data_IF_794851114036
#
_entry.id   IF_794851114036
#
_cell.length_a   1.000
_cell.length_b   1.000
_cell.length_c   1.000
_cell.angle_alpha   90.00
_cell.angle_beta   90.00
_cell.angle_gamma   90.00
#
_symmetry.space_group_name_H-M   'P 1'
#
loop_
_entity.id
_entity.type
_entity.pdbx_description
1 polymer ?
#
# COMPACT_ATOMS: atom_id res chain seq x y z
N UNK A 1 -35.62 -69.45 -84.64
CA UNK A 1 -35.94 -69.69 -83.41
C UNK A 1 -35.58 -68.04 -82.50
N UNK A 2 -35.94 -67.06 -82.57
CA UNK A 2 -35.85 -65.85 -81.91
C UNK A 2 -36.03 -65.72 -80.51
N UNK A 3 -35.42 -65.45 -79.64
CA UNK A 3 -35.56 -64.61 -78.39
C UNK A 3 -35.23 -63.60 -78.16
N UNK A 4 -36.11 -62.26 -78.50
CA UNK A 4 -35.54 -61.11 -77.57
C UNK A 4 -35.11 -60.69 -76.18
N UNK A 5 -34.23 -60.07 -76.09
CA UNK A 5 -34.42 -59.62 -74.17
C UNK A 5 -34.30 -58.20 -74.62
N UNK A 6 -35.58 -57.56 -73.54
CA UNK A 6 -35.82 -56.55 -73.29
C UNK A 6 -34.37 -55.63 -72.16
N UNK A 7 -33.88 -54.93 -72.75
CA UNK A 7 -32.87 -53.62 -71.95
C UNK A 7 -33.72 -52.93 -71.44
N UNK A 8 -34.03 -52.81 -70.15
CA UNK A 8 -34.49 -51.84 -69.12
C UNK A 8 -33.46 -51.35 -68.59
N UNK A 9 -33.65 -50.06 -68.57
CA UNK A 9 -32.08 -48.72 -68.45
C UNK A 9 -32.61 -48.18 -66.82
N UNK A 10 -32.55 -48.76 -65.57
CA UNK A 10 -32.91 -47.96 -64.68
C UNK A 10 -31.89 -46.98 -64.47
N UNK A 11 -32.47 -45.70 -64.66
CA UNK A 11 -31.46 -44.27 -64.37
C UNK A 11 -31.90 -44.52 -62.65
N UNK A 12 -30.53 -44.45 -62.09
CA UNK A 12 -29.92 -44.41 -61.01
C UNK A 12 -29.50 -42.60 -61.08
N UNK A 13 -30.47 -41.60 -60.48
CA UNK A 13 -29.97 -40.17 -60.27
C UNK A 13 -29.43 -40.41 -58.64
N UNK A 14 -27.94 -40.51 -58.55
CA UNK A 14 -27.44 -40.23 -57.74
C UNK A 14 -27.29 -38.48 -57.10
N UNK A 15 -28.22 -38.22 -56.63
CA UNK A 15 -28.10 -36.40 -56.38
C UNK A 15 -27.00 -36.78 -55.48
N UNK A 16 -25.79 -36.40 -55.45
CA UNK A 16 -24.82 -35.83 -54.70
C UNK A 16 -25.21 -34.89 -54.23
N UNK A 17 -25.52 -34.82 -52.51
CA UNK A 17 -25.44 -33.47 -52.22
C UNK A 17 -24.29 -32.88 -52.06
N UNK A 18 -24.27 -31.46 -52.65
CA UNK A 18 -22.89 -30.79 -52.11
C UNK A 18 -22.27 -30.37 -50.63
N UNK A 19 -21.87 -31.18 -49.92
CA UNK A 19 -21.26 -30.74 -48.76
C UNK A 19 -20.96 -29.02 -48.98
N UNK A 20 -21.21 -28.57 -47.90
CA UNK A 20 -20.72 -27.52 -47.43
C UNK A 20 -19.02 -26.47 -48.17
N UNK A 21 -19.86 -25.74 -48.98
CA UNK A 21 -17.99 -25.52 -49.61
C UNK A 21 -17.20 -25.26 -48.08
N UNK A 22 -15.94 -25.18 -48.44
CA UNK A 22 -14.72 -25.33 -47.19
C UNK A 22 -14.49 -23.79 -46.81
N UNK A 23 -14.97 -22.80 -47.46
CA UNK A 23 -14.75 -21.10 -47.76
C UNK A 23 -15.96 -21.11 -46.78
N UNK A 24 -17.24 -21.76 -46.79
CA UNK A 24 -18.38 -21.71 -45.97
C UNK A 24 -17.91 -21.96 -44.52
N UNK A 25 -17.54 -23.16 -44.30
CA UNK A 25 -17.11 -23.85 -42.92
C UNK A 25 -15.76 -23.01 -42.52
N UNK A 26 -15.24 -22.33 -43.30
CA UNK A 26 -14.05 -21.35 -42.70
C UNK A 26 -14.32 -19.85 -42.27
N UNK A 27 -15.57 -19.79 -43.10
CA UNK A 27 -15.89 -18.58 -42.33
C UNK A 27 -16.89 -18.65 -41.20
N UNK A 28 -17.63 -19.80 -41.28
CA UNK A 28 -18.47 -19.90 -39.58
C UNK A 28 -17.86 -19.70 -38.54
N UNK A 29 -16.52 -20.77 -39.30
CA UNK A 29 -15.89 -21.10 -37.64
C UNK A 29 -14.88 -19.80 -37.35
N UNK A 30 -14.51 -19.23 -38.49
CA UNK A 30 -14.25 -17.52 -37.96
C UNK A 30 -15.11 -16.18 -37.05
N UNK A 31 -16.32 -16.72 -37.88
CA UNK A 31 -17.28 -15.78 -36.94
C UNK A 31 -17.47 -16.81 -35.40
N UNK A 32 -18.03 -17.86 -35.34
CA UNK A 32 -17.68 -18.36 -34.28
C UNK A 32 -16.82 -18.32 -33.32
N UNK A 33 -15.42 -17.69 -33.95
CA UNK A 33 -14.31 -17.65 -32.82
C UNK A 33 -14.25 -16.14 -32.51
N UNK A 34 -14.75 -15.43 -33.48
CA UNK A 34 -15.16 -14.34 -32.88
C UNK A 34 -16.30 -13.95 -32.53
N UNK A 35 -17.25 -14.40 -32.34
CA UNK A 35 -18.61 -13.91 -31.45
C UNK A 35 -18.04 -14.77 -29.91
N UNK A 36 -16.90 -15.86 -29.86
CA UNK A 36 -16.31 -16.50 -28.73
C UNK A 36 -15.30 -15.63 -27.88
N UNK A 37 -14.53 -14.85 -28.95
CA UNK A 37 -13.90 -13.11 -28.04
C UNK A 37 -14.83 -12.16 -27.90
N UNK A 38 -15.68 -11.67 -28.46
CA UNK A 38 -16.34 -10.73 -28.56
C UNK A 38 -17.09 -10.88 -26.93
N UNK A 39 -18.01 -12.08 -27.15
CA UNK A 39 -18.48 -12.57 -25.61
C UNK A 39 -17.47 -12.57 -24.65
N UNK A 40 -16.61 -13.06 -24.74
CA UNK A 40 -15.59 -13.25 -23.90
C UNK A 40 -15.25 -11.60 -22.93
N UNK A 41 -15.03 -11.04 -24.13
CA UNK A 41 -14.37 -9.34 -24.19
C UNK A 41 -15.75 -8.78 -23.26
N UNK A 42 -16.71 -9.14 -23.41
CA UNK A 42 -18.03 -8.47 -22.89
C UNK A 42 -18.47 -8.91 -21.23
N UNK A 43 -18.14 -10.68 -21.28
CA UNK A 43 -17.88 -11.20 -19.42
C UNK A 43 -17.04 -10.37 -18.62
N UNK A 44 -15.60 -10.45 -19.58
CA UNK A 44 -14.30 -9.96 -18.39
C UNK A 44 -14.56 -7.91 -18.65
N UNK A 45 -15.21 -7.27 -19.14
CA UNK A 45 -15.68 -6.39 -18.95
C UNK A 45 -16.34 -6.25 -18.24
N UNK A 46 -18.09 -6.99 -17.96
CA UNK A 46 -19.19 -6.60 -17.30
C UNK A 46 -19.08 -7.11 -16.34
N UNK A 47 -17.98 -8.43 -15.63
CA UNK A 47 -17.52 -8.89 -14.35
C UNK A 47 -16.71 -7.90 -13.84
N UNK A 48 -15.99 -7.31 -14.69
CA UNK A 48 -14.82 -6.56 -14.22
C UNK A 48 -15.17 -4.72 -13.68
N UNK A 49 -16.27 -4.52 -14.56
CA UNK A 49 -17.07 -3.50 -14.28
C UNK A 49 -18.06 -3.55 -12.94
N UNK A 50 -18.35 -4.51 -12.90
CA UNK A 50 -18.94 -5.02 -11.54
C UNK A 50 -18.19 -4.90 -10.58
N UNK A 51 -17.11 -5.21 -10.37
CA UNK A 51 -15.93 -5.68 -9.26
C UNK A 51 -15.48 -4.00 -9.37
N UNK A 52 -15.26 -3.05 -9.80
CA UNK A 52 -14.68 -1.87 -9.75
C UNK A 52 -15.90 -1.21 -9.35
N UNK A 53 -17.11 -0.99 -9.56
CA UNK A 53 -18.05 -0.81 -9.06
C UNK A 53 -18.39 -0.83 -7.07
N UNK A 54 -17.96 -2.20 -7.24
CA UNK A 54 -17.83 -2.43 -5.54
C UNK A 54 -16.84 -1.78 -4.96
N UNK A 55 -16.18 -0.63 -5.17
CA UNK A 55 -14.96 -0.14 -4.49
C UNK A 55 -15.32 0.56 -3.85
N UNK A 56 -14.45 1.19 -2.69
CA UNK A 56 -14.83 2.12 -2.06
C UNK A 56 -14.05 3.52 -2.48
N UNK A 57 -14.68 3.58 -3.59
CA UNK A 57 -14.20 4.85 -4.42
C UNK A 57 -14.65 6.46 -3.46
N UNK A 58 -14.18 7.15 -3.20
CA UNK A 58 -14.55 8.54 -2.95
C UNK A 58 -13.23 9.60 -3.86
N UNK A 59 -14.22 10.47 -4.48
CA UNK A 59 -14.14 11.48 -5.22
C UNK A 59 -13.53 12.11 -4.07
N UNK A 60 -12.86 12.97 -4.60
CA UNK A 60 -11.64 14.57 -3.95
C UNK A 60 -12.65 15.55 -3.31
N UNK A 61 -13.51 15.76 -4.82
CA UNK A 61 -14.08 16.70 -3.92
C UNK A 61 -15.16 16.36 -2.72
N UNK A 62 -15.64 14.61 -2.45
CA UNK A 62 -16.66 14.38 -1.60
C UNK A 62 -15.32 14.17 -0.12
N UNK A 63 -14.29 14.67 -0.12
CA UNK A 63 -13.85 14.41 1.41
C UNK A 63 -13.50 15.45 1.91
N UNK A 64 -14.34 15.79 3.34
CA UNK A 64 -14.23 16.64 4.06
C UNK A 64 -12.81 17.01 4.31
N UNK A 65 -13.01 18.43 4.65
CA UNK A 65 -11.54 18.97 5.22
C UNK A 65 -12.07 19.64 6.84
N UNK A 66 -11.41 19.44 7.56
CA UNK A 66 -11.78 20.03 9.13
C UNK A 66 -10.67 20.82 9.63
N UNK A 67 -11.12 21.80 10.40
CA UNK A 67 -10.16 22.70 10.97
C UNK A 67 -9.34 21.88 12.03
N UNK A 68 -8.25 22.13 12.58
CA UNK A 68 -6.88 21.54 13.72
C UNK A 68 -8.30 21.57 14.76
N UNK A 69 -8.81 22.26 14.92
CA UNK A 69 -9.64 22.65 16.30
C UNK A 69 -10.53 21.41 16.87
N UNK A 70 -11.32 21.16 15.45
CA UNK A 70 -12.48 20.14 15.17
C UNK A 70 -11.73 18.80 15.84
N UNK A 71 -10.63 18.53 15.72
CA UNK A 71 -9.98 17.12 15.64
C UNK A 71 -10.38 16.51 17.04
N UNK A 72 -10.66 15.38 17.52
CA UNK A 72 -10.36 14.72 18.72
C UNK A 72 -8.81 14.87 19.35
N UNK A 73 -9.11 14.43 21.01
CA UNK A 73 -7.37 14.79 21.19
C UNK A 73 -6.75 13.11 21.18
N UNK A 74 -7.09 12.72 20.44
CA UNK A 74 -6.34 11.36 19.84
C UNK A 74 -5.51 11.94 18.80
N UNK A 75 -5.99 12.61 17.87
CA UNK A 75 -4.99 12.96 17.27
C UNK A 75 -4.01 13.84 17.21
N UNK A 76 -4.27 14.46 18.26
CA UNK A 76 -2.89 15.59 18.85
C UNK A 76 -1.76 14.70 19.39
N UNK A 77 -1.01 13.84 18.89
CA UNK A 77 0.24 13.27 19.65
C UNK A 77 1.43 14.70 20.50
N UNK A 78 1.05 14.35 21.54
CA UNK A 78 2.24 15.45 22.28
C UNK A 78 3.22 14.77 22.81
N UNK A 79 4.33 15.06 23.16
CA UNK A 79 5.68 14.67 23.74
C UNK A 79 5.48 16.00 24.88
N UNK A 80 6.00 15.41 26.24
CA UNK A 80 6.00 16.51 27.25
C UNK A 80 7.64 16.91 27.05
N UNK A 81 7.84 18.11 27.85
CA UNK A 81 9.30 18.65 27.78
C UNK A 81 10.60 18.20 28.04
N UNK A 82 10.01 17.09 28.77
CA UNK A 82 11.16 15.60 29.79
C UNK A 82 11.18 14.89 29.08
N UNK A 83 10.28 14.46 27.82
CA UNK A 83 10.97 13.26 26.94
C UNK A 83 11.16 13.51 25.51
N UNK A 84 10.96 14.87 25.34
CA UNK A 84 11.62 15.41 24.02
C UNK A 84 12.90 14.77 23.70
N UNK A 85 12.80 14.67 22.06
CA UNK A 85 14.17 13.88 21.93
C UNK A 85 14.79 15.04 20.56
N UNK A 86 13.74 16.14 20.21
CA UNK A 86 14.01 17.01 19.15
C UNK A 86 14.92 18.40 20.22
N UNK A 87 15.73 19.12 19.02
CA UNK A 87 16.20 20.65 19.75
C UNK A 87 15.07 21.41 19.54
N UNK A 88 14.71 22.06 20.96
CA UNK A 88 13.97 23.26 20.50
C UNK A 88 14.66 24.82 20.15
N UNK A 89 13.94 24.94 18.97
CA UNK A 89 14.70 26.06 18.45
C UNK A 89 14.48 27.48 19.04
N UNK A 90 15.00 28.37 18.39
CA UNK A 90 14.67 29.84 18.64
C UNK A 90 14.32 30.36 17.40
N UNK A 91 13.45 31.39 17.70
CA UNK A 91 12.29 32.07 16.22
C UNK A 91 13.08 32.36 15.26
N UNK A 92 14.67 32.69 15.01
CA UNK A 92 15.35 33.32 13.97
C UNK A 92 15.69 31.43 13.23
N UNK A 93 16.11 30.62 14.12
CA UNK A 93 16.19 29.07 13.51
C UNK A 93 15.02 28.71 12.88
N UNK A 94 13.87 28.66 13.11
CA UNK A 94 12.88 28.16 12.72
C UNK A 94 11.86 28.77 11.93
N UNK A 95 12.63 30.13 11.46
CA UNK A 95 12.40 31.40 10.43
C UNK A 95 13.65 30.82 9.10
N UNK A 96 14.16 30.57 9.83
CA UNK A 96 15.31 29.69 8.34
C UNK A 96 14.88 28.57 7.83
N UNK A 97 14.58 27.66 8.64
CA UNK A 97 13.60 26.55 8.00
C UNK A 97 12.74 26.80 7.42
N UNK A 98 11.52 27.49 7.73
CA UNK A 98 10.69 27.80 6.85
C UNK A 98 11.18 28.75 5.66
N UNK A 99 12.04 29.45 5.48
CA UNK A 99 12.60 29.88 4.69
C UNK A 99 13.03 29.11 2.93
N UNK A 100 13.74 27.82 3.75
CA UNK A 100 14.48 26.81 2.91
C UNK A 100 12.83 26.04 2.08
N UNK A 101 11.83 26.01 3.29
CA UNK A 101 10.67 25.15 2.69
C UNK A 101 10.55 26.00 2.10
N UNK A 102 9.80 27.31 1.97
CA UNK A 102 9.45 28.55 1.08
C UNK A 102 10.16 28.16 -0.42
N UNK A 103 11.48 27.99 -0.27
CA UNK A 103 12.13 28.24 -1.98
C UNK A 103 12.04 26.82 -2.48
N UNK A 104 11.74 25.95 -1.89
CA UNK A 104 11.13 24.87 -2.64
C UNK A 104 9.46 24.89 -3.28
N UNK A 105 8.72 26.05 -3.07
CA UNK A 105 7.85 26.79 -4.05
C UNK A 105 8.10 26.68 -5.59
N UNK A 106 9.31 27.65 -5.16
CA UNK A 106 10.07 28.09 -6.95
C UNK A 106 10.41 26.91 -7.78
N UNK A 107 10.57 25.74 -7.25
CA UNK A 107 10.60 23.94 -7.86
C UNK A 107 9.59 23.39 -8.55
N UNK A 108 9.34 23.66 -10.00
CA UNK A 108 8.72 22.58 -10.17
C UNK A 108 8.29 21.19 -9.90
N UNK A 109 7.33 21.05 -10.18
CA UNK A 109 6.99 19.31 -9.91
C UNK A 109 7.28 18.48 -11.02
N UNK A 110 7.88 17.44 -11.04
CA UNK A 110 8.19 16.61 -12.02
C UNK A 110 7.10 15.49 -12.47
N UNK A 111 6.00 15.86 -13.67
CA UNK A 111 5.54 14.88 -14.25
C UNK A 111 6.09 14.23 -14.79
N UNK A 112 5.93 13.01 -15.17
CA UNK A 112 6.27 11.91 -16.28
C UNK A 112 4.98 10.59 -16.56
N UNK A 113 4.65 10.82 -17.95
CA UNK A 113 3.68 10.25 -18.46
C UNK A 113 4.36 8.68 -18.47
N UNK A 114 5.38 8.40 -18.05
CA UNK A 114 5.43 6.90 -17.99
C UNK A 114 6.05 6.57 -16.77
N UNK A 115 5.54 7.33 -15.82
CA UNK A 115 5.54 7.31 -14.33
C UNK A 115 4.35 7.25 -13.75
N UNK A 116 3.42 5.78 -13.12
CA UNK A 116 2.52 6.56 -12.21
C UNK A 116 2.69 5.96 -10.81
N UNK A 117 1.96 6.94 -10.56
CA UNK A 117 2.02 7.53 -8.68
C UNK A 117 1.54 7.20 -7.86
N UNK A 118 1.08 6.29 -7.18
CA UNK A 118 -0.03 5.84 -6.05
C UNK A 118 0.67 6.01 -4.92
N UNK A 119 -0.44 6.44 -3.57
CA UNK A 119 0.15 6.73 -2.42
C UNK A 119 -0.38 5.87 -1.66
N UNK A 120 -0.08 5.23 -1.08
CA UNK A 120 -0.27 3.92 0.33
C UNK A 120 -0.62 4.62 1.27
N UNK A 121 -1.87 4.45 2.34
CA UNK A 121 -2.07 4.80 3.45
C UNK A 121 -2.44 4.00 4.41
N UNK A 122 -2.05 4.18 5.29
CA UNK A 122 -2.29 2.63 6.39
C UNK A 122 -2.85 3.84 7.52
N UNK A 123 -4.25 3.86 8.02
CA UNK A 123 -4.65 4.92 8.70
C UNK A 123 -5.02 4.04 10.09
N UNK A 124 -4.59 4.96 11.02
CA UNK A 124 -5.09 4.80 12.82
C UNK A 124 -6.21 5.25 13.30
N UNK A 125 -7.50 5.13 13.47
CA UNK A 125 -8.07 5.01 13.96
C UNK A 125 -8.78 4.34 14.58
N UNK A 126 -9.64 4.50 15.98
CA UNK A 126 -10.18 4.05 16.01
C UNK A 126 -12.02 4.29 16.55
N UNK A 127 -12.06 5.66 16.17
CA UNK A 127 -13.59 5.94 15.63
C UNK A 127 -13.27 6.42 14.69
N UNK A 128 -14.15 5.92 13.61
CA UNK A 128 -14.64 6.17 12.29
C UNK A 128 -15.73 7.60 12.17
N UNK A 129 -15.70 8.45 12.98
CA UNK A 129 -16.48 9.77 12.74
C UNK A 129 -15.02 11.03 12.07
N UNK A 130 -13.93 10.61 12.18
CA UNK A 130 -12.51 11.23 11.15
C UNK A 130 -12.09 10.64 10.93
N UNK A 131 -10.39 11.07 9.83
CA UNK A 131 -10.12 11.04 8.64
C UNK A 131 -9.36 9.53 9.36
N UNK A 132 -8.68 9.90 10.75
CA UNK A 132 -7.59 9.05 11.55
C UNK A 132 -6.56 9.87 10.99
N UNK A 133 -5.35 9.22 11.67
CA UNK A 133 -3.67 9.73 11.24
C UNK A 133 -3.12 8.83 10.38
N UNK A 134 -2.60 9.28 9.35
CA UNK A 134 -1.73 8.37 8.66
C UNK A 134 -0.68 7.73 8.88
N UNK A 135 -0.29 7.35 9.25
CA UNK A 135 0.58 6.15 10.44
C UNK A 135 1.60 5.41 9.51
N UNK A 136 0.79 4.91 8.46
CA UNK A 136 2.03 4.23 7.20
C UNK A 136 1.79 5.30 6.18
N UNK A 137 2.20 5.69 5.67
CA UNK A 137 2.58 6.43 3.93
C UNK A 137 4.10 5.38 3.12
N UNK A 138 3.62 5.27 2.15
CA UNK A 138 4.15 4.83 1.24
C UNK A 138 3.62 5.08 -0.10
N UNK A 139 4.97 6.19 -1.17
CA UNK A 139 4.66 6.26 -2.51
C UNK A 139 4.98 5.41 -3.29
N UNK A 140 4.01 4.42 -3.89
CA UNK A 140 4.22 3.62 -4.72
C UNK A 140 4.39 4.20 -6.38
N UNK A 141 5.59 3.90 -6.97
CA UNK A 141 5.96 4.53 -8.40
C UNK A 141 6.55 3.16 -9.15
N UNK A 142 5.22 2.97 -10.75
CA UNK A 142 5.84 2.37 -11.53
C UNK A 142 6.47 3.30 -12.60
N UNK A 143 7.60 2.88 -12.75
CA UNK A 143 8.47 3.45 -14.21
C UNK A 143 8.25 2.42 -15.04
N UNK A 144 7.37 2.88 -16.40
CA UNK A 144 7.35 2.03 -17.61
C UNK A 144 8.98 1.50 -18.32
N UNK A 145 9.17 2.64 -18.00
CA UNK A 145 10.43 3.49 -19.00
C UNK A 145 11.87 2.27 -18.53
N UNK A 146 11.92 2.77 -17.42
CA UNK A 146 13.28 2.20 -16.14
C UNK A 146 12.72 0.66 -15.43
N UNK A 147 11.73 0.00 -16.11
CA UNK A 147 10.83 -1.50 -15.89
C UNK A 147 10.85 -1.37 -14.39
N UNK A 148 10.99 -0.31 -13.31
CA UNK A 148 11.33 -0.27 -11.76
C UNK A 148 9.49 0.24 -11.13
N UNK A 149 9.57 -0.50 -10.23
CA UNK A 149 8.32 -0.58 -8.80
C UNK A 149 9.57 0.27 -7.46
N UNK A 150 9.25 1.63 -7.58
CA UNK A 150 9.73 1.94 -6.50
C UNK A 150 8.92 2.03 -5.22
N UNK A 151 9.39 1.88 -3.87
CA UNK A 151 8.38 1.79 -2.87
C UNK A 151 9.19 2.35 -1.94
N UNK A 152 8.93 4.14 -1.69
CA UNK A 152 9.29 4.40 -0.43
C UNK A 152 8.75 5.37 0.69
N UNK A 153 8.97 4.88 1.62
CA UNK A 153 7.95 5.00 2.94
C UNK A 153 8.51 6.38 3.51
N UNK A 154 7.16 6.83 3.46
CA UNK A 154 7.51 8.72 3.79
C UNK A 154 6.96 8.70 5.64
N UNK A 155 8.09 9.19 6.33
CA UNK A 155 8.02 9.39 7.74
C UNK A 155 6.98 10.41 8.07
N UNK A 156 6.45 9.57 8.98
CA UNK A 156 4.90 10.59 9.60
C UNK A 156 5.13 11.91 10.41
N UNK A 157 6.44 11.60 10.91
CA UNK A 157 6.67 13.17 11.58
C UNK A 157 7.32 14.01 10.64
N UNK A 158 7.82 13.53 9.40
CA UNK A 158 8.53 14.83 8.89
C UNK A 158 7.54 16.28 8.85
N UNK A 159 8.50 17.09 9.12
CA UNK A 159 8.03 18.57 9.42
C UNK A 159 7.63 19.16 7.87
N UNK A 160 6.15 19.51 7.71
CA UNK A 160 5.55 20.11 6.10
C UNK A 160 4.75 21.41 6.30
N UNK A 161 4.73 22.07 5.03
CA UNK A 161 4.03 23.23 5.06
C UNK A 161 2.53 22.66 4.87
N UNK A 162 1.33 22.92 5.22
CA UNK A 162 -0.09 21.55 5.05
C UNK A 162 -0.56 22.88 3.90
N UNK A 163 -1.08 22.63 2.81
CA UNK A 163 -1.66 23.78 2.08
C UNK A 163 -3.43 24.08 3.09
N UNK A 164 -3.48 25.43 3.77
CA UNK A 164 -4.33 25.94 4.00
C UNK A 164 -3.81 26.10 5.55
N UNK A 165 -3.33 25.21 6.05
CA UNK A 165 -2.93 24.80 7.73
C UNK A 165 -1.63 25.52 8.63
N UNK A 166 -0.80 25.17 7.38
CA UNK A 166 0.41 25.84 7.99
C UNK A 166 1.23 24.30 8.20
N UNK A 167 2.42 25.07 9.03
CA UNK A 167 3.68 23.86 9.07
C UNK A 167 3.27 22.50 10.26
N UNK A 168 3.02 21.73 9.96
CA UNK A 168 2.96 20.19 11.05
C UNK A 168 3.20 19.31 10.20
N UNK A 169 3.64 18.05 11.27
CA UNK A 169 4.01 16.70 11.01
C UNK A 169 3.13 16.29 9.75
N UNK A 170 3.82 15.29 8.71
CA UNK A 170 3.36 14.90 7.37
C UNK A 170 1.46 14.36 7.42
N UNK A 171 1.83 13.53 8.44
CA UNK A 171 0.56 12.62 9.26
C UNK A 171 -0.77 13.62 9.16
N UNK A 172 -0.67 14.93 9.63
CA UNK A 172 -1.49 15.86 10.28
C UNK A 172 -2.52 15.96 8.67
N UNK A 173 -1.78 15.98 7.78
CA UNK A 173 -2.44 16.72 6.79
C UNK A 173 -3.43 15.01 6.53
N UNK A 174 -3.36 14.05 6.70
CA UNK A 174 -4.71 13.08 6.63
C UNK A 174 -5.75 13.41 7.40
N UNK A 175 -4.98 13.65 8.67
CA UNK A 175 -6.70 13.74 9.50
C UNK A 175 -7.05 15.37 8.86
N UNK A 176 -6.60 15.90 8.76
CA UNK A 176 -7.35 17.38 8.32
C UNK A 176 -7.89 17.30 7.01
N UNK A 177 -7.32 16.57 5.81
CA UNK A 177 -8.37 16.85 4.73
C UNK A 177 -8.17 15.32 4.05
N UNK A 178 -7.86 14.71 4.73
CA UNK A 178 -7.86 12.84 3.96
C UNK A 178 -6.55 12.82 2.94
N UNK A 179 -7.23 11.66 1.95
CA UNK A 179 -5.93 11.40 0.71
C UNK A 179 -5.88 13.01 0.29
N UNK A 180 -7.06 13.47 -0.54
CA UNK A 180 -6.52 14.87 -1.21
C UNK A 180 -5.57 15.81 -0.84
N UNK A 181 -6.14 16.10 0.86
CA UNK A 181 -5.03 17.01 1.12
C UNK A 181 -3.68 16.26 1.69
N UNK A 182 -3.47 15.45 2.13
CA UNK A 182 -2.25 14.40 1.71
C UNK A 182 -1.42 14.24 0.92
N UNK A 183 -2.00 13.75 -0.95
CA UNK A 183 -1.33 13.75 -1.49
C UNK A 183 -0.70 14.91 -2.29
N UNK A 184 -1.76 16.17 -1.64
CA UNK A 184 -1.20 17.84 -2.44
C UNK A 184 0.08 18.23 -1.49
N UNK A 185 -0.14 18.00 -0.31
CA UNK A 185 1.12 18.07 0.84
C UNK A 185 2.14 17.68 0.45
N UNK A 186 2.17 16.13 -0.50
CA UNK A 186 3.14 15.30 -0.45
C UNK A 186 3.79 15.90 -1.44
N UNK A 187 3.04 16.23 -2.84
CA UNK A 187 3.49 17.22 -3.87
C UNK A 187 3.67 18.35 -4.31
N UNK A 188 3.54 18.60 -3.44
CA UNK A 188 4.18 20.57 -2.74
C UNK A 188 5.52 20.29 -2.06
N UNK A 189 5.58 19.02 -1.17
CA UNK A 189 7.14 19.19 -0.34
C UNK A 189 8.00 18.29 -1.37
N UNK A 190 7.87 17.30 -1.63
CA UNK A 190 8.85 16.81 -2.82
C UNK A 190 9.12 16.55 -4.14
N UNK A 191 8.27 17.80 -5.15
CA UNK A 191 8.09 17.53 -6.28
C UNK A 191 7.85 16.62 -7.20
N UNK A 192 6.62 15.76 -6.01
CA UNK A 192 6.50 14.52 -7.38
C UNK A 192 5.02 14.50 -7.46
N UNK A 193 4.73 14.61 -8.99
CA UNK A 193 3.34 14.29 -9.13
C UNK A 193 2.07 12.73 -8.42
N UNK A 194 1.76 13.57 -7.35
CA UNK A 194 1.32 12.37 -6.62
C UNK A 194 -0.53 12.63 -6.32
N UNK A 195 -1.31 12.29 -7.69
CA UNK A 195 -2.76 12.57 -7.92
C UNK A 195 -3.90 11.42 -6.72
N UNK A 196 -2.82 10.29 -6.65
CA UNK A 196 -4.23 8.90 -6.53
C UNK A 196 -3.15 8.62 -5.10
N UNK A 197 -4.32 7.98 -4.34
CA UNK A 197 -3.83 7.52 -2.91
C UNK A 197 -5.22 6.37 -2.75
N UNK A 198 -4.62 5.36 -1.62
CA UNK A 198 -5.40 4.12 -1.33
C UNK A 198 -5.22 3.76 -0.11
N UNK A 199 -6.31 3.76 0.88
CA UNK A 199 -5.98 4.35 1.99
C UNK A 199 -6.91 2.90 2.92
N UNK A 200 -6.14 2.60 3.79
CA UNK A 200 -6.68 1.10 4.39
C UNK A 200 -6.46 1.64 6.24
N UNK A 201 -7.00 1.75 6.80
CA UNK A 201 -7.28 0.65 8.64
C UNK A 201 -6.75 -0.26 8.41
N UNK A 202 -6.42 -0.50 10.06
CA UNK A 202 -5.91 -1.80 10.53
C UNK A 202 -6.54 -2.72 10.40
N UNK A 203 -8.18 -3.06 10.71
CA UNK A 203 -9.43 -3.33 10.61
C UNK A 203 -9.37 -4.15 9.27
N UNK A 204 -9.33 -3.36 8.11
CA UNK A 204 -9.58 -3.66 6.85
C UNK A 204 -8.01 -4.50 6.48
N UNK A 205 -7.10 -3.84 6.98
CA UNK A 205 -5.98 -4.55 6.79
C UNK A 205 -5.59 -6.27 7.60
N UNK A 206 -6.26 -6.55 8.18
CA UNK A 206 -6.49 -7.72 8.59
C UNK A 206 -7.55 -8.66 7.96
N UNK A 207 -8.19 -8.04 7.40
CA UNK A 207 -9.62 -8.85 6.54
C UNK A 207 -8.67 -8.72 4.67
N UNK A 208 -8.16 -8.16 4.86
CA UNK A 208 -6.92 -8.06 3.39
C UNK A 208 -6.52 -9.54 3.16
N UNK A 209 -5.17 -9.57 4.53
CA UNK A 209 -4.49 -10.64 4.87
C UNK A 209 -5.33 -11.86 4.77
N UNK A 210 -6.22 -11.74 5.93
CA UNK A 210 -6.94 -12.57 6.28
C UNK A 210 -7.17 -13.23 4.90
N UNK A 211 -8.25 -12.66 3.59
CA UNK A 211 -8.40 -13.19 2.56
C UNK A 211 -7.25 -13.97 1.63
N UNK A 212 -6.41 -13.05 1.94
CA UNK A 212 -5.04 -13.80 1.06
C UNK A 212 -4.39 -14.85 1.64
N UNK A 213 -4.93 -15.34 2.79
CA UNK A 213 -4.72 -16.35 3.21
C UNK A 213 -3.59 -16.48 4.20
N UNK A 214 -3.41 -15.61 4.89
CA UNK A 214 -2.20 -15.03 5.55
C UNK A 214 -0.80 -14.99 4.64
N UNK A 215 0.18 -14.72 5.77
CA UNK A 215 1.63 -14.55 4.69
C UNK A 215 2.70 -14.88 5.92
N UNK A 216 3.52 -15.35 4.97
CA UNK A 216 5.26 -15.69 5.82
C UNK A 216 6.01 -14.53 6.58
N UNK A 217 6.05 -14.26 8.24
CA UNK A 217 6.81 -13.75 8.48
C UNK A 217 7.63 -14.40 9.43
N UNK A 218 9.04 -13.59 8.81
CA UNK A 218 10.49 -14.31 10.71
C UNK A 218 10.48 -13.48 11.60
N UNK A 219 10.47 -13.80 12.79
CA UNK A 219 10.38 -12.94 13.85
C UNK A 219 11.37 -13.02 14.34
N UNK A 220 11.97 -11.95 15.54
CA UNK A 220 12.87 -12.43 16.33
C UNK A 220 11.94 -12.53 17.79
N UNK A 221 12.49 -12.76 19.24
CA UNK A 221 12.14 -12.95 20.02
C UNK A 221 11.53 -11.93 20.78
N UNK A 222 12.69 -10.86 20.77
CA UNK A 222 12.21 -9.68 20.89
C UNK A 222 10.43 -9.16 20.00
N UNK A 223 10.73 -9.02 18.80
CA UNK A 223 9.89 -8.99 17.79
C UNK A 223 8.34 -9.39 18.21
N UNK A 224 8.87 -10.97 18.63
CA UNK A 224 7.23 -11.52 18.79
C UNK A 224 6.71 -11.31 20.26
N UNK A 225 7.72 -10.63 20.97
CA UNK A 225 7.02 -10.18 23.10
C UNK A 225 6.57 -9.33 22.45
N UNK A 226 6.57 -8.09 21.65
CA UNK A 226 6.23 -7.01 21.43
C UNK A 226 4.85 -7.07 20.29
N UNK A 227 4.84 -7.67 19.42
CA UNK A 227 3.55 -8.14 18.36
C UNK A 227 2.68 -8.96 19.52
N UNK A 228 2.67 -9.44 20.27
CA UNK A 228 2.28 -10.36 21.26
C UNK A 228 1.12 -9.20 22.02
N UNK A 229 1.43 -8.55 22.70
CA UNK A 229 0.97 -7.29 23.49
C UNK A 229 0.24 -6.64 22.15
N UNK A 230 0.45 -6.00 21.29
CA UNK A 230 -0.13 -5.61 19.69
C UNK A 230 -1.62 -6.61 19.66
N UNK A 231 -1.18 -8.12 19.74
CA UNK A 231 -1.93 -9.02 19.02
C UNK A 231 -3.34 -8.72 20.62
N UNK A 232 -2.97 -8.90 21.50
CA UNK A 232 -4.21 -8.91 23.15
C UNK A 232 -4.51 -7.89 22.72
N UNK A 233 -4.10 -6.62 22.54
CA UNK A 233 -4.84 -5.07 22.07
C UNK A 233 -5.50 -5.29 21.46
N UNK A 234 -5.27 -5.44 20.14
CA UNK A 234 -6.14 -5.36 18.89
C UNK A 234 -7.19 -6.35 19.08
N UNK A 235 -7.09 -7.58 19.49
CA UNK A 235 -7.71 -8.89 20.10
C UNK A 235 -9.00 -8.05 20.77
N UNK A 236 -8.48 -7.68 21.78
CA UNK A 236 -9.30 -7.05 22.82
C UNK A 236 -10.58 -6.20 22.50
N UNK A 237 -10.21 -4.99 21.32
CA UNK A 237 -11.01 -3.89 20.78
C UNK A 237 -11.95 -4.58 19.98
N UNK A 238 -11.16 -6.10 18.83
CA UNK A 238 -12.47 -6.49 18.11
C UNK A 238 -12.64 -7.59 18.64
N UNK A 239 -12.90 -8.13 19.68
CA UNK A 239 -13.81 -9.08 20.37
C UNK A 239 -13.55 -10.07 20.26
N UNK A 240 -12.46 -10.50 19.77
CA UNK A 240 -11.43 -11.96 19.69
C UNK A 240 -10.90 -12.07 21.53
N UNK A 241 -10.36 -13.32 21.25
CA UNK A 241 -9.98 -14.33 22.76
C UNK A 241 -8.11 -14.18 21.69
N UNK A 242 -8.06 -13.01 22.29
CA UNK A 242 -6.17 -12.82 22.50
C UNK A 242 -5.03 -14.01 22.53
N UNK A 243 -5.31 -14.64 22.92
CA UNK A 243 -4.34 -15.92 23.07
C UNK A 243 -4.63 -17.06 22.22
N UNK A 244 -5.41 -16.85 21.61
CA UNK A 244 -6.06 -17.61 20.35
C UNK A 244 -4.75 -17.32 18.90
N UNK A 245 -3.93 -16.14 19.31
CA UNK A 245 -2.99 -15.98 18.44
C UNK A 245 -1.88 -15.72 19.01
N UNK A 246 -1.39 -15.44 19.94
CA UNK A 246 0.21 -15.18 20.73
C UNK A 246 0.34 -16.22 20.13
N UNK A 247 2.30 -15.76 20.10
CA UNK A 247 3.28 -16.81 19.37
C UNK A 247 3.78 -17.40 20.18
N UNK A 248 4.57 -18.36 20.44
CA UNK A 248 5.45 -18.55 21.51
C UNK A 248 7.05 -18.24 21.63
N UNK A 249 7.50 -17.49 20.59
CA UNK A 249 9.07 -17.04 20.89
C UNK A 249 9.45 -16.73 19.33
N UNK A 250 10.59 -16.15 19.27
CA UNK A 250 11.48 -16.28 17.54
C UNK A 250 10.97 -16.98 16.59
N UNK A 251 10.83 -17.13 15.32
CA UNK A 251 10.68 -17.76 14.28
C UNK A 251 10.17 -17.57 12.81
N UNK A 252 9.71 -18.20 12.06
CA UNK A 252 9.18 -18.00 10.81
C UNK A 252 7.80 -18.93 10.67
N UNK A 253 6.79 -17.82 10.82
CA UNK A 253 5.10 -18.12 10.48
C UNK A 253 4.55 -17.56 9.81
N UNK A 254 3.41 -18.52 9.40
CA UNK A 254 2.73 -18.29 8.61
C UNK A 254 1.39 -17.42 9.28
N UNK A 255 1.44 -16.68 8.97
CA UNK A 255 1.32 -15.25 10.23
C UNK A 255 -0.41 -15.00 9.42
N UNK A 256 -1.62 -14.92 10.01
CA UNK A 256 -2.72 -14.41 9.83
C UNK A 256 -3.37 -12.55 9.63
N UNK A 257 -3.91 -12.57 9.74
CA UNK A 257 -4.17 -10.75 9.37
C UNK A 257 -3.86 -10.06 10.95
N UNK A 258 -4.56 -10.69 11.82
CA UNK A 258 -4.26 -10.02 13.32
C UNK A 258 -2.35 -10.25 13.47
N UNK A 259 -2.17 -11.17 13.32
CA UNK A 259 -1.06 -11.23 13.66
C UNK A 259 0.06 -10.42 12.73
N UNK A 260 0.15 -10.54 11.40
CA UNK A 260 0.88 -9.71 10.38
C UNK A 260 0.67 -7.95 10.75
N UNK A 261 -0.48 -7.43 11.00
CA UNK A 261 -0.53 -5.90 11.56
C UNK A 261 0.28 -5.70 12.80
N UNK A 262 0.15 -6.66 13.53
CA UNK A 262 0.57 -6.59 15.24
C UNK A 262 2.20 -6.44 14.90
N UNK A 263 2.41 -7.23 13.87
CA UNK A 263 4.04 -7.42 14.14
C UNK A 263 4.29 -5.78 13.48
N UNK A 264 3.69 -5.55 11.98
CA UNK A 264 3.95 -3.95 11.21
C UNK A 264 3.80 -3.02 12.69
N UNK A 265 2.75 -2.91 13.60
CA UNK A 265 2.58 -2.13 14.37
C UNK A 265 3.48 -1.49 15.35
N UNK A 266 5.14 -2.87 15.55
CA UNK A 266 6.04 -2.59 16.50
C UNK A 266 7.03 -1.40 15.86
N UNK A 267 6.88 -0.74 16.84
CA UNK A 267 7.79 0.24 17.33
C UNK A 267 8.94 0.01 18.56
N UNK A 268 8.53 -0.92 19.35
CA UNK A 268 9.84 -0.74 20.58
C UNK A 268 10.77 -1.96 20.37
N UNK A 269 10.89 -2.02 18.91
CA UNK A 269 12.31 -3.24 18.85
C UNK A 269 12.98 -2.37 17.50
N UNK A 270 14.47 -2.21 18.11
CA UNK A 270 15.23 -1.47 17.22
C UNK A 270 15.38 -0.25 16.73
N UNK A 271 15.16 0.81 15.87
CA UNK A 271 15.16 1.96 15.98
C UNK A 271 14.20 2.52 15.81
N UNK A 272 12.79 2.46 16.68
CA UNK A 272 11.79 3.18 17.02
C UNK A 272 10.39 3.01 15.40
N UNK A 273 10.18 4.53 15.24
CA UNK A 273 9.64 4.15 13.97
C UNK A 273 10.62 4.00 12.58
N UNK A 274 11.56 3.83 12.62
CA UNK A 274 12.56 3.28 11.50
C UNK A 274 11.77 2.12 11.23
N UNK A 275 12.63 1.02 12.36
CA UNK A 275 12.01 -0.19 12.23
C UNK A 275 10.63 -0.33 12.11
N UNK A 276 9.55 0.52 12.51
CA UNK A 276 8.10 0.16 12.34
C UNK A 276 8.45 0.55 10.49
N UNK A 277 9.15 1.72 9.84
CA UNK A 277 8.62 1.02 8.48
C UNK A 277 9.50 0.12 7.47
N UNK A 278 10.00 -0.37 8.51
CA UNK A 278 10.71 -1.43 7.49
C UNK A 278 9.72 -2.82 7.74
N UNK A 279 9.19 -2.85 8.71
CA UNK A 279 8.70 -3.94 9.29
C UNK A 279 7.30 -3.94 7.99
N UNK A 280 6.56 -2.69 8.24
CA UNK A 280 5.46 -2.75 6.75
C UNK A 280 5.95 -2.49 5.54
N UNK A 281 7.15 -2.26 5.16
CA UNK A 281 7.51 -2.76 3.93
C UNK A 281 7.56 -4.51 3.62
N UNK A 282 8.07 -4.81 4.73
CA UNK A 282 8.24 -6.14 4.80
C UNK A 282 7.39 -6.67 4.45
N UNK A 283 5.78 -6.89 5.30
CA UNK A 283 4.47 -7.03 5.42
C UNK A 283 3.75 -6.80 3.74
N UNK A 284 3.97 -5.68 3.30
CA UNK A 284 3.90 -5.41 1.77
C UNK A 284 4.18 -6.01 0.68
N UNK A 285 5.85 -6.84 1.13
CA UNK A 285 6.60 -7.47 0.56
C UNK A 285 6.35 -8.98 0.29
N UNK A 286 5.35 -9.02 1.40
CA UNK A 286 5.49 -10.75 1.42
C UNK A 286 3.95 -10.69 1.02
N UNK A 287 2.89 -10.16 1.34
CA UNK A 287 1.74 -9.48 0.42
C UNK A 287 1.82 -9.79 -0.82
N UNK A 288 2.93 -9.07 -1.34
CA UNK A 288 3.30 -9.03 -3.14
C UNK A 288 3.84 -10.74 -3.28
N UNK A 289 4.73 -11.19 -2.80
CA UNK A 289 5.25 -13.08 -3.04
C UNK A 289 3.57 -13.46 -2.80
N UNK A 290 2.63 -13.31 -1.83
CA UNK A 290 1.46 -14.38 -2.06
C UNK A 290 0.66 -13.88 -3.25
N UNK A 291 0.33 -12.72 -3.58
CA UNK A 291 -0.29 -12.43 -4.67
C UNK A 291 0.27 -13.02 -6.01
N UNK A 292 1.98 -13.39 -6.42
CA UNK A 292 2.39 -13.71 -7.22
C UNK A 292 2.32 -15.26 -7.60
N UNK A 293 1.78 -15.90 -6.41
CA UNK A 293 1.48 -17.18 -6.46
C UNK A 293 0.20 -17.50 -6.71
N UNK A 294 -0.86 -16.90 -6.60
CA UNK A 294 -2.22 -17.23 -7.02
C UNK A 294 -2.65 -17.51 -8.36
N UNK A 295 -3.17 -18.50 -8.87
CA UNK A 295 -4.07 -18.71 -10.32
C UNK A 295 -4.59 -17.38 -10.75
N UNK A 296 -5.29 -17.86 -11.62
CA UNK A 296 -6.38 -16.39 -12.03
C UNK A 296 -7.76 -16.63 -11.32
N UNK A 297 -8.40 -17.24 -11.00
CA UNK A 297 -9.59 -17.78 -10.06
C UNK A 297 -9.39 -17.06 -8.43
N UNK A 298 -8.30 -17.37 -8.27
CA UNK A 298 -7.67 -17.00 -6.62
C UNK A 298 -7.55 -15.18 -6.89
N UNK A 299 -7.28 -15.03 -7.71
CA UNK A 299 -6.34 -13.50 -7.81
C UNK A 299 -8.11 -12.83 -7.58
N UNK A 300 -8.48 -13.63 -8.78
CA UNK A 300 -10.02 -13.15 -8.93
C UNK A 300 -10.78 -12.57 -7.82
N UNK A 301 -11.16 -13.96 -6.80
CA UNK A 301 -11.93 -13.74 -5.37
C UNK A 301 -11.03 -12.80 -4.80
N UNK A 302 -9.85 -12.73 -4.49
CA UNK A 302 -9.22 -12.14 -3.73
C UNK A 302 -9.10 -10.11 -4.11
N UNK A 303 -9.34 -10.18 -5.23
CA UNK A 303 -9.89 -8.61 -5.55
C UNK A 303 -10.84 -8.55 -5.10
N UNK A 304 -12.14 -8.94 -5.35
CA UNK A 304 -13.59 -8.98 -4.91
C UNK A 304 -13.60 -8.99 -3.33
N UNK A 305 -12.63 -9.78 -2.89
CA UNK A 305 -12.82 -9.50 -1.38
C UNK A 305 -12.23 -8.23 -0.79
N UNK A 306 -11.26 -7.75 -1.14
CA UNK A 306 -10.26 -6.45 -0.97
C UNK A 306 -10.82 -5.29 -1.53
N UNK A 307 -10.86 -5.24 -2.76
CA UNK A 307 -11.73 -4.06 -3.29
C UNK A 307 -12.43 -2.93 -2.24
N UNK A 308 -13.64 -3.53 -1.63
CA UNK A 308 -14.23 -2.65 -1.02
C UNK A 308 -13.83 -2.56 0.41
N UNK A 309 -12.41 -3.02 1.08
CA UNK A 309 -11.66 -2.60 1.71
C UNK A 309 -10.68 -0.91 1.58
N UNK A 310 -10.85 -1.34 0.46
CA UNK A 310 -9.65 0.01 -0.03
C UNK A 310 -10.61 1.26 -0.42
N UNK A 311 -10.12 2.21 0.39
CA UNK A 311 -11.18 3.56 0.45
C UNK A 311 -9.56 4.26 -0.51
N UNK A 312 -10.16 4.78 -1.68
CA UNK A 312 -9.22 5.04 -3.08
C UNK A 312 -9.96 6.04 -3.97
N UNK A 313 -9.27 7.04 -4.86
CA UNK A 313 -9.64 8.31 -5.84
C UNK A 313 -8.89 7.48 -6.87
N UNK A 314 -8.77 6.39 -7.14
CA UNK A 314 -7.79 6.10 -8.53
C UNK A 314 -9.05 5.46 -9.78
N UNK A 315 -8.99 6.13 -10.77
CA UNK A 315 -10.22 5.83 -11.63
C UNK A 315 -10.24 4.84 -12.09
N UNK A 316 -11.58 4.18 -12.55
CA UNK A 316 -12.18 2.45 -13.22
C UNK A 316 -10.73 2.37 -14.55
N UNK A 317 -10.35 3.47 -15.23
CA UNK A 317 -9.48 3.31 -16.71
C UNK A 317 -8.60 3.15 -16.12
N UNK A 318 -8.01 3.97 -14.62
CA UNK A 318 -6.37 3.73 -14.19
C UNK A 318 -6.29 2.53 -13.67
N UNK A 319 -7.25 1.53 -13.14
CA UNK A 319 -7.33 0.31 -12.55
C UNK A 319 -7.48 -0.51 -13.33
N UNK A 320 -8.38 -0.51 -14.93
CA UNK A 320 -8.22 -1.27 -15.79
C UNK A 320 -6.71 -1.04 -16.88
N UNK A 321 -5.94 -0.43 -16.26
CA UNK A 321 -4.79 0.05 -17.39
C UNK A 321 -3.72 -0.41 -16.50
N UNK A 322 -3.88 -0.47 -15.12
CA UNK A 322 -3.01 -1.26 -13.66
C UNK A 322 -3.31 -2.82 -13.77
N UNK A 323 -4.02 -3.44 -14.04
CA UNK A 323 -4.58 -4.59 -14.18
C UNK A 323 -3.80 -5.35 -15.37
N UNK A 324 -4.36 -5.12 -16.56
CA UNK A 324 -4.03 -5.10 -18.04
C UNK A 324 -2.32 -5.30 -18.20
N UNK A 325 -1.52 -4.41 -17.52
CA UNK A 325 -0.32 -3.97 -17.21
C UNK A 325 0.29 -5.15 -16.29
N UNK A 326 0.01 -5.33 -15.48
CA UNK A 326 0.26 -5.91 -14.29
C UNK A 326 1.00 -7.34 -14.37
N UNK A 327 0.82 -8.37 -15.36
CA UNK A 327 1.79 -9.35 -15.95
C UNK A 327 3.13 -8.93 -15.99
N UNK A 328 3.19 -7.79 -17.11
CA UNK A 328 4.93 -6.85 -16.88
C UNK A 328 5.30 -6.18 -15.76
N UNK A 329 4.70 -5.70 -15.09
CA UNK A 329 4.69 -4.73 -13.87
C UNK A 329 5.33 -5.73 -12.63
N UNK A 330 4.73 -7.17 -12.41
CA UNK A 330 5.38 -8.07 -11.49
C UNK A 330 6.90 -8.39 -12.16
N UNK A 331 7.24 -8.25 -12.80
CA UNK A 331 8.50 -8.48 -13.33
C UNK A 331 9.47 -7.49 -13.23
N UNK A 332 9.37 -6.29 -13.30
CA UNK A 332 9.75 -5.08 -13.00
C UNK A 332 11.13 -5.15 -11.40
N UNK A 333 12.35 -4.58 -11.68
CA UNK A 333 12.66 -4.27 -10.58
C UNK A 333 12.36 -3.34 -9.44
N UNK A 334 11.90 -4.46 -8.63
CA UNK A 334 11.81 -3.70 -7.07
C UNK A 334 12.56 -3.08 -5.98
N UNK A 335 12.20 -1.76 -5.93
CA UNK A 335 13.18 -1.22 -5.03
C UNK A 335 12.37 -0.76 -3.90
N UNK A 336 13.17 -0.85 -2.62
CA UNK A 336 12.52 0.06 -1.49
C UNK A 336 13.40 1.08 -0.79
N UNK A 337 12.59 1.82 -0.04
CA UNK A 337 13.70 3.08 0.17
C UNK A 337 12.72 4.22 1.37
N UNK A 338 13.14 4.95 2.19
CA UNK A 338 12.90 5.28 3.21
C UNK A 338 13.41 7.07 3.44
N UNK A 339 12.20 7.87 3.57
CA UNK A 339 12.67 9.19 3.98
C UNK A 339 12.10 9.96 4.64
N UNK A 340 13.00 10.83 5.76
CA UNK A 340 14.09 11.16 5.39
C UNK A 340 15.16 9.82 5.39
N UNK A 341 15.82 10.08 4.86
CA UNK A 341 17.59 9.57 4.88
C UNK A 341 18.07 9.58 5.85
N UNK A 342 19.05 8.45 6.37
CA UNK A 342 20.03 8.32 7.11
C UNK A 342 20.77 9.54 7.61
N UNK A 343 21.11 9.79 8.28
CA UNK A 343 21.91 10.91 8.81
C UNK A 343 21.67 12.42 8.03
N UNK A 344 20.69 12.77 7.02
CA UNK A 344 20.24 13.61 6.37
C UNK A 344 18.77 14.46 6.73
N UNK A 345 18.49 14.08 7.91
CA UNK A 345 17.66 15.32 8.62
C UNK A 345 18.15 15.68 10.17
N UNK A 346 17.44 16.91 10.60
CA UNK A 346 17.22 17.20 12.15
C UNK A 346 16.10 16.83 12.86
N UNK A 347 16.24 16.55 13.83
CA UNK A 347 14.99 16.41 15.02
C UNK A 347 14.68 18.04 15.80
N UNK A 348 13.87 18.17 15.54
CA UNK A 348 13.32 19.57 16.44
C UNK A 348 12.23 19.47 16.82
N UNK A 349 11.81 20.52 17.94
CA UNK A 349 10.79 20.07 18.97
C UNK A 349 10.05 21.24 19.43
N UNK A 350 8.80 21.63 18.08
CA UNK A 350 8.03 22.15 18.19
C UNK A 350 6.68 22.01 18.42
N UNK A 351 6.01 22.75 19.13
CA UNK A 351 4.54 23.04 19.73
C UNK A 351 4.26 21.48 20.34
N UNK A 352 5.29 21.39 21.39
CA UNK A 352 5.02 19.83 22.26
C UNK A 352 5.58 18.62 21.46
N UNK A 353 5.77 18.59 20.11
CA UNK A 353 6.15 17.09 19.01
C UNK A 353 7.38 17.71 18.70
N UNK A 354 8.06 16.50 18.28
CA UNK A 354 8.96 15.95 17.84
C UNK A 354 8.63 15.77 16.72
N UNK A 355 9.86 16.84 16.12
CA UNK A 355 9.47 16.55 14.44
C UNK A 355 10.88 16.35 13.32
N UNK A 356 10.80 15.95 11.99
CA UNK A 356 11.85 15.51 11.51
C UNK A 356 11.98 16.73 10.41
N UNK A 357 12.91 17.64 9.85
CA UNK A 357 13.51 18.28 9.22
C UNK A 357 14.23 17.58 8.31
N UNK A 358 13.79 17.34 6.86
CA UNK A 358 15.65 16.49 5.76
C UNK A 358 15.96 18.11 5.50
N UNK A 359 17.46 17.39 4.73
CA UNK A 359 18.20 18.36 4.56
C UNK A 359 16.93 18.39 2.90
N UNK A 360 16.42 19.02 2.85
CA UNK A 360 14.89 19.00 1.72
C UNK A 360 16.21 18.89 0.23
N UNK A 361 16.92 19.52 -0.01
CA UNK A 361 17.12 19.90 -2.18
C UNK A 361 18.05 18.33 -1.99
N UNK A 362 19.06 17.48 -1.16
CA UNK A 362 19.31 16.54 -0.88
C UNK A 362 18.18 15.53 -1.14
N UNK A 363 17.28 15.16 -0.72
CA UNK A 363 16.35 14.43 -0.33
C UNK A 363 15.38 14.54 -1.64
N UNK A 364 15.07 14.95 -2.27
CA UNK A 364 14.36 15.78 -3.16
C UNK A 364 15.00 14.97 -4.60
N UNK A 365 16.46 15.59 -4.62
CA UNK A 365 17.18 14.78 -5.61
C UNK A 365 17.16 13.45 -5.41
N UNK A 366 17.63 12.74 -4.41
CA UNK A 366 17.32 11.55 -4.27
C UNK A 366 16.52 10.56 -4.48
N UNK A 367 15.19 11.08 -4.16
CA UNK A 367 13.82 10.47 -4.41
C UNK A 367 13.54 10.67 -5.53
N UNK A 368 13.79 12.08 -6.61
CA UNK A 368 13.96 11.89 -8.14
C UNK A 368 14.37 10.88 -8.38
N UNK A 369 15.84 10.38 -8.08
CA UNK A 369 16.58 9.19 -8.66
C UNK A 369 16.28 8.29 -8.84
N UNK A 370 15.53 7.95 -7.43
CA UNK A 370 14.90 6.71 -6.99
C UNK A 370 13.63 6.23 -8.15
N UNK A 371 12.84 7.64 -8.37
CA UNK A 371 11.67 7.40 -8.91
C UNK A 371 11.32 7.40 -10.70
N UNK A 372 12.42 8.42 -11.38
CA UNK A 372 12.31 9.02 -12.40
C UNK A 372 14.29 8.52 -13.44
N UNK A 373 15.04 8.08 -12.09
CA UNK A 373 16.22 7.56 -12.57
C UNK A 373 16.25 6.75 -13.94
N UNK A 374 17.25 6.52 -15.06
CA UNK A 374 17.30 5.51 -15.52
C UNK A 374 17.97 3.90 -15.60
N UNK A 375 18.00 4.11 -14.10
CA UNK A 375 18.18 2.59 -13.47
C UNK A 375 19.88 2.67 -13.57
N UNK A 376 20.82 3.17 -14.00
CA UNK A 376 22.09 3.93 -13.99
C UNK A 376 22.59 4.20 -12.50
N UNK A 377 22.11 3.73 -10.74
CA UNK A 377 21.89 4.37 -10.14
C UNK A 377 22.80 3.30 -9.27
N UNK A 378 24.44 3.91 -9.60
CA UNK A 378 25.25 2.68 -8.53
C UNK A 378 23.91 2.02 -7.35
N UNK A 379 24.19 0.37 -7.66
CA UNK A 379 23.91 0.06 -6.40
C UNK A 379 24.75 0.30 -5.49
N UNK A 380 24.02 1.62 -4.51
CA UNK A 380 24.92 1.57 -3.11
C UNK A 380 23.51 1.44 -2.14
N UNK A 381 22.29 0.78 -2.20
CA UNK A 381 21.15 0.29 -1.54
C UNK A 381 21.61 -0.96 -1.61
N UNK A 382 21.84 -1.50 -1.33
CA UNK A 382 22.44 -3.27 -1.03
C UNK A 382 21.37 -3.73 -0.31
N UNK A 383 20.22 -3.26 -0.65
CA UNK A 383 18.94 -3.61 0.34
C UNK A 383 17.85 -4.40 -1.21
N UNK A 384 18.44 -5.51 -2.00
CA UNK A 384 17.85 -6.36 -2.28
C UNK A 384 17.03 -6.74 -1.08
N UNK A 385 15.92 -7.63 -1.84
CA UNK A 385 14.86 -8.07 -0.97
C UNK A 385 15.19 -9.17 0.08
N UNK A 386 16.34 -9.52 -0.40
CA UNK A 386 17.02 -11.02 0.50
C UNK A 386 18.18 -10.31 1.83
N UNK A 387 18.36 -8.56 1.54
CA UNK A 387 18.68 -8.34 2.94
C UNK A 387 17.51 -7.33 3.74
N UNK A 388 17.08 -8.71 4.67
CA UNK A 388 17.31 -8.63 6.26
C UNK A 388 18.22 -7.18 6.69
N UNK A 389 17.47 -5.94 6.63
CA UNK A 389 18.45 -4.94 7.62
C UNK A 389 18.57 -5.94 9.11
N UNK A 390 19.74 -5.69 9.76
CA UNK A 390 20.08 -6.89 10.58
C UNK A 390 19.06 -5.43 11.61
N UNK A 391 18.11 -5.37 11.85
CA UNK A 391 17.30 -4.26 13.08
C UNK A 391 17.79 -5.11 14.50
N UNK A 392 18.27 -4.71 14.88
CA UNK A 392 18.77 -4.41 16.72
C UNK A 392 17.58 -5.24 17.31
N UNK A 393 18.28 -6.46 18.24
CA UNK A 393 16.92 -6.96 18.45
C UNK A 393 16.65 -6.50 20.18
N UNK A 394 17.53 -5.23 20.05
CA UNK A 394 17.00 -4.50 21.67
C UNK A 394 16.14 -3.57 21.79
N UNK A 395 15.74 -3.81 22.89
CA UNK A 395 13.92 -2.42 22.77
C UNK A 395 14.35 -1.38 23.14
N UNK A 396 13.48 -0.55 22.39
CA UNK A 396 13.63 1.18 22.76
C UNK A 396 13.52 1.48 24.46
N UNK A 397 14.21 2.50 24.49
CA UNK A 397 14.23 2.84 25.80
C UNK A 397 13.18 3.11 26.55
N UNK A 398 11.94 3.73 25.63
CA UNK A 398 10.76 3.80 25.98
C UNK A 398 9.46 2.33 25.84
N UNK A 399 10.04 1.12 25.83
CA UNK A 399 9.40 -0.17 25.83
C UNK A 399 8.84 -0.12 27.32
N UNK A 400 7.54 -0.04 27.70
CA UNK A 400 6.73 -0.33 28.75
C UNK A 400 6.95 -1.35 29.59
N UNK A 401 7.25 -2.64 28.73
CA UNK A 401 7.41 -4.14 29.14
C UNK A 401 5.89 -4.97 29.27
N UNK A 402 5.36 -5.91 28.98
CA UNK A 402 4.58 -6.60 28.73
C UNK A 402 4.65 -7.33 30.12
N UNK A 403 5.82 -7.58 30.38
CA UNK A 403 5.88 -8.89 32.11
C UNK A 403 5.45 -8.51 33.19
N UNK A 404 5.41 -6.84 33.29
CA UNK A 404 5.42 -6.26 34.71
C UNK A 404 4.42 -6.30 34.95
N UNK A 405 3.36 -7.15 35.20
CA UNK A 405 2.17 -7.36 35.23
C UNK A 405 1.59 -6.77 37.03
N UNK A 406 2.24 -5.71 37.46
CA UNK A 406 1.24 -4.72 38.18
C UNK A 406 1.24 -3.34 38.40
N UNK A 407 1.49 -3.48 37.06
CA UNK A 407 0.65 -1.67 36.70
C UNK A 407 -0.32 -1.46 35.92
N UNK A 408 -1.24 -1.14 36.39
CA UNK A 408 -2.28 -1.01 35.66
C UNK A 408 -2.20 -0.30 34.44
N UNK A 409 -2.01 -0.58 33.07
CA UNK A 409 -2.15 -0.24 32.11
C UNK A 409 -3.29 0.30 31.88
N UNK A 410 -3.28 1.45 30.95
CA UNK A 410 -4.59 2.53 30.60
C UNK A 410 -5.43 1.20 29.88
N UNK A 411 -5.51 -0.15 29.46
CA UNK A 411 -5.63 -1.14 28.55
C UNK A 411 -6.46 -1.81 30.24
N UNK A 412 -6.22 -1.80 31.53
CA UNK A 412 -6.92 -3.15 32.40
C UNK A 412 -6.63 -4.62 32.33
N UNK A 413 -5.74 -4.82 31.75
CA UNK A 413 -5.87 -6.62 31.43
C UNK A 413 -4.93 -7.10 32.13
N UNK A 414 -5.21 -7.55 33.50
CA UNK A 414 -4.87 -8.32 34.32
C UNK A 414 -4.24 -9.56 34.13
N UNK A 415 -2.89 -9.95 33.80
CA UNK A 415 -2.38 -11.50 33.28
C UNK A 415 -2.32 -12.13 34.74
N UNK A 416 -3.43 -13.18 34.84
CA UNK A 416 -3.32 -13.84 36.14
C UNK A 416 -2.42 -15.25 35.17
N UNK A 417 -1.43 -15.86 36.27
CA UNK A 417 -0.52 -16.75 36.23
C UNK A 417 -1.42 -18.26 36.06
#
# INVERSE_FOLDING_TARGET
MSRRYDDNPLMNHNHRKQGPSWKKIMGISLCIILAIVVAGGVLIYTIGHELISSTNFVADEDVKTVQEEELPEEAKETVSAEEKKGRVLDESELNEIHQQMNQLSDVDTVEDEDVYNLLLVGVDRRDKTWNGNSDSMMLVSINHTAKRVSVVSLMRDTYVDIPGYGYNKLNAAYALGGGPLLTETITDTYKVDVSRYAAVDFENMIQIIDALGGIDLEMTDAEVEVANGYMLDMCNTLGLNGYDYVLPGGGVYHCNGVQAVAYARNRYVGNSDYARTERQRYVISQIIEEVKRMDVAQLTQFVKDVLPLVTHNVEETEIWDLVTKAPEILQYKFVQDRIPYDNMYDVIYVDSQDMLVPQWETTIEKLHNTIYGDGSISDNSDNDAENKVEVSDEFTDDYPGLLDAETETEAGIVIQQ
#
